data_IF_949597481450
#
_entry.id   IF_949597481450
#
_cell.length_a   1.000
_cell.length_b   1.000
_cell.length_c   1.000
_cell.angle_alpha   90.00
_cell.angle_beta   90.00
_cell.angle_gamma   90.00
#
_symmetry.space_group_name_H-M   'P 1'
#
loop_
_entity.id
_entity.type
_entity.pdbx_description
1 polymer ?
#
# COMPACT_ATOMS: atom_id res chain seq x y z
N UNK A 1 25.38 -7.90 19.69
CA UNK A 1 24.69 -7.51 19.39
C UNK A 1 24.19 -9.12 18.35
N UNK A 2 22.67 -9.45 18.29
CA UNK A 2 22.40 -10.52 18.14
C UNK A 2 21.95 -10.29 16.36
N UNK A 3 23.25 -10.47 15.32
CA UNK A 3 22.87 -10.76 13.78
C UNK A 3 21.67 -11.49 13.81
N UNK A 4 21.07 -12.12 14.26
CA UNK A 4 19.30 -13.02 13.90
C UNK A 4 19.10 -12.86 12.74
N UNK A 5 18.58 -11.72 11.99
CA UNK A 5 18.15 -10.80 10.97
C UNK A 5 19.38 -10.77 9.78
N UNK A 6 19.08 -11.44 8.62
CA UNK A 6 20.35 -10.70 7.13
C UNK A 6 19.69 -9.09 7.35
N UNK A 7 20.97 -8.69 6.91
CA UNK A 7 20.87 -7.25 6.61
C UNK A 7 20.35 -7.19 5.03
N UNK A 8 19.11 -7.01 5.11
CA UNK A 8 18.41 -6.52 3.68
C UNK A 8 18.79 -5.01 3.07
N UNK A 9 19.37 -4.26 3.62
CA UNK A 9 19.84 -2.77 3.24
C UNK A 9 20.66 -3.17 2.09
N UNK A 10 20.77 -2.77 0.97
CA UNK A 10 21.56 -2.49 -0.31
C UNK A 10 22.28 -1.53 -0.05
N UNK A 11 23.57 -1.12 0.33
CA UNK A 11 24.28 0.56 0.18
C UNK A 11 25.43 0.19 -1.31
N UNK A 12 25.03 1.35 -2.29
CA UNK A 12 26.26 1.22 -2.99
C UNK A 12 26.95 2.47 -3.35
N UNK A 13 28.25 2.70 -3.34
CA UNK A 13 29.10 3.48 -2.67
C UNK A 13 28.61 4.49 -1.56
N UNK A 14 27.77 4.07 -0.31
CA UNK A 14 27.76 4.99 0.50
C UNK A 14 25.95 5.53 0.06
N UNK A 15 25.54 5.36 -0.63
CA UNK A 15 23.84 5.52 -0.88
C UNK A 15 23.37 4.27 -0.70
N UNK A 16 21.99 4.67 0.73
CA UNK A 16 21.26 3.57 1.49
C UNK A 16 20.04 3.24 0.00
N UNK A 17 20.07 2.35 -1.14
CA UNK A 17 18.68 2.00 -1.90
C UNK A 17 17.75 1.57 -0.93
N UNK A 18 16.93 2.01 -1.01
CA UNK A 18 15.50 1.84 -0.28
C UNK A 18 14.55 0.78 -0.83
N UNK A 19 13.74 -0.43 -0.34
CA UNK A 19 13.77 -1.72 -0.68
C UNK A 19 12.51 -1.56 -1.55
N UNK A 20 11.98 -0.11 -1.46
CA UNK A 20 10.76 0.29 -2.50
C UNK A 20 10.82 0.12 -4.14
N UNK A 21 12.44 0.26 -4.11
CA UNK A 21 12.83 0.00 -5.48
C UNK A 21 12.45 -1.65 -5.70
N UNK A 22 13.03 -2.39 -5.19
CA UNK A 22 13.01 -4.11 -5.22
C UNK A 22 11.42 -3.83 -5.68
N UNK A 23 10.67 -3.58 -5.16
CA UNK A 23 9.05 -3.39 -5.80
C UNK A 23 8.35 -2.93 -7.05
N UNK A 24 8.92 -1.56 -7.09
CA UNK A 24 9.02 -0.81 -8.27
C UNK A 24 9.58 -2.11 -9.76
N UNK A 25 10.77 -2.74 -9.36
CA UNK A 25 11.29 -3.17 -10.10
C UNK A 25 10.41 -4.60 -10.78
N UNK A 26 9.98 -5.83 -9.42
CA UNK A 26 8.62 -6.52 -9.52
C UNK A 26 7.74 -6.24 -9.72
N UNK A 27 6.88 -5.27 -10.12
CA UNK A 27 5.84 -5.03 -10.38
C UNK A 27 6.02 -4.42 -12.07
N UNK A 28 6.87 -3.43 -12.10
CA UNK A 28 7.84 -3.62 -13.73
C UNK A 28 7.88 -4.66 -14.55
N UNK A 29 8.33 -5.86 -13.94
CA UNK A 29 8.63 -6.85 -14.50
C UNK A 29 7.87 -7.98 -14.98
N UNK A 30 6.76 -7.97 -13.71
CA UNK A 30 5.48 -8.92 -13.85
C UNK A 30 4.50 -7.75 -14.85
N UNK A 31 4.48 -6.71 -14.70
CA UNK A 31 3.85 -6.02 -16.01
C UNK A 31 4.09 -6.24 -17.30
N UNK A 32 5.22 -5.95 -17.54
CA UNK A 32 5.99 -6.51 -19.02
C UNK A 32 5.69 -7.63 -19.14
N UNK A 33 6.47 -9.23 -18.34
CA UNK A 33 5.80 -10.48 -18.42
C UNK A 33 4.23 -10.76 -19.06
N UNK A 34 3.16 -9.68 -18.83
CA UNK A 34 1.71 -9.79 -18.51
C UNK A 34 1.42 -9.07 -20.33
N UNK A 35 2.52 -7.75 -20.53
CA UNK A 35 1.94 -7.63 -21.59
C UNK A 35 2.59 -8.12 -22.68
N UNK A 36 3.72 -9.24 -22.39
CA UNK A 36 4.21 -9.32 -23.55
C UNK A 36 3.72 -11.18 -24.29
N UNK A 37 3.20 -11.52 -22.99
CA UNK A 37 2.95 -12.59 -22.82
C UNK A 37 1.36 -12.41 -23.11
N UNK A 38 1.05 -13.44 -24.69
CA UNK A 38 -0.05 -13.29 -25.30
C UNK A 38 -1.12 -13.85 -24.41
N UNK A 39 -1.00 -15.07 -24.26
CA UNK A 39 -1.70 -16.25 -23.32
C UNK A 39 -1.35 -16.92 -22.52
N UNK A 40 -1.19 -15.80 -20.98
CA UNK A 40 -0.30 -16.26 -19.74
C UNK A 40 -1.60 -17.25 -19.36
N UNK A 41 -0.90 -18.41 -19.31
CA UNK A 41 -1.59 -19.54 -18.07
C UNK A 41 -2.41 -18.98 -17.07
N UNK A 42 -3.03 -20.15 -16.51
CA UNK A 42 -4.10 -19.55 -15.22
C UNK A 42 -2.91 -19.79 -13.94
N UNK A 43 -1.85 -21.51 -13.94
CA UNK A 43 -0.92 -20.81 -12.73
C UNK A 43 -0.27 -19.98 -13.09
N UNK A 44 0.47 -18.91 -14.39
CA UNK A 44 1.40 -17.82 -14.54
C UNK A 44 0.61 -17.07 -13.70
N UNK A 45 -0.89 -16.26 -14.13
CA UNK A 45 -1.52 -14.93 -13.63
C UNK A 45 -1.42 -15.29 -12.59
N UNK A 46 -1.99 -16.22 -11.72
CA UNK A 46 -2.26 -16.55 -10.07
C UNK A 46 -1.01 -15.97 -9.08
N UNK A 47 0.61 -16.35 -10.26
CA UNK A 47 1.90 -16.17 -9.81
C UNK A 47 1.94 -14.51 -10.10
N UNK A 48 1.79 -14.61 -10.83
CA UNK A 48 2.10 -12.98 -11.50
C UNK A 48 1.00 -11.68 -10.68
N UNK A 49 -0.11 -12.49 -10.12
CA UNK A 49 -1.27 -11.32 -8.98
C UNK A 49 -0.57 -11.62 -7.50
N UNK A 50 0.19 -12.33 -7.46
CA UNK A 50 0.86 -12.70 -5.80
C UNK A 50 2.08 -11.91 -5.73
N UNK A 51 2.78 -11.65 -6.65
CA UNK A 51 4.22 -11.50 -7.35
C UNK A 51 3.85 -9.34 -7.45
N UNK A 52 2.96 -8.88 -8.11
CA UNK A 52 2.50 -7.93 -8.12
C UNK A 52 2.07 -7.43 -6.73
N UNK A 53 1.43 -7.90 -5.90
CA UNK A 53 0.89 -8.10 -4.69
C UNK A 53 2.06 -7.30 -4.11
N UNK A 54 2.90 -8.11 -3.83
CA UNK A 54 4.01 -8.39 -3.27
C UNK A 54 4.84 -6.83 -3.50
N UNK A 55 4.62 -6.52 -4.83
CA UNK A 55 5.87 -5.65 -5.02
C UNK A 55 5.09 -4.03 -5.03
N UNK A 56 3.85 -4.54 -5.09
CA UNK A 56 3.21 -3.04 -4.30
C UNK A 56 3.14 -2.74 -2.88
N UNK A 57 2.91 -3.67 -2.18
CA UNK A 57 3.32 -3.87 -0.94
C UNK A 57 4.81 -3.05 -0.28
N UNK A 58 5.61 -3.71 -1.36
CA UNK A 58 7.27 -3.01 -1.24
C UNK A 58 7.11 -1.68 -1.44
N UNK A 59 6.40 -1.25 -2.19
CA UNK A 59 6.86 -0.08 -3.31
C UNK A 59 5.83 1.19 -2.31
N UNK A 60 4.83 0.85 -1.73
CA UNK A 60 4.00 1.85 -1.04
C UNK A 60 3.81 1.63 0.48
N UNK A 61 4.55 0.81 1.26
CA UNK A 61 4.98 1.18 2.42
C UNK A 61 5.78 2.54 3.02
N UNK A 62 6.73 2.81 1.62
CA UNK A 62 7.76 3.82 1.81
C UNK A 62 6.85 5.37 1.06
N UNK A 63 6.00 5.35 0.69
CA UNK A 63 5.35 6.15 -0.05
C UNK A 63 5.40 7.14 0.29
N UNK A 64 5.60 8.06 1.00
CA UNK A 64 6.36 9.11 1.54
C UNK A 64 7.31 9.87 1.25
N UNK A 65 7.96 8.88 1.49
CA UNK A 65 9.76 9.53 0.67
C UNK A 65 9.53 9.39 -0.89
N UNK A 66 8.56 9.52 -1.98
CA UNK A 66 8.57 9.64 -3.33
C UNK A 66 7.54 11.20 -3.35
N UNK A 67 7.66 11.68 -1.74
CA UNK A 67 6.97 13.12 -2.38
C UNK A 67 7.93 14.32 -1.54
N UNK A 68 8.53 12.87 -0.26
CA UNK A 68 9.49 14.23 -0.03
C UNK A 68 10.45 13.16 1.67
N UNK A 69 11.73 13.45 1.16
CA UNK A 69 12.97 12.72 2.17
C UNK A 69 12.51 13.38 3.57
N UNK A 70 11.92 12.32 4.51
CA UNK A 70 11.92 12.51 5.95
C UNK A 70 10.89 13.16 6.06
N UNK A 71 10.48 13.15 8.03
CA UNK A 71 9.56 13.99 8.32
C UNK A 71 8.53 12.78 8.87
N UNK A 72 7.74 13.41 10.17
CA UNK A 72 6.52 12.48 10.32
C UNK A 72 5.36 12.83 9.73
N UNK A 73 5.04 13.77 8.91
CA UNK A 73 4.27 14.09 8.07
C UNK A 73 3.96 13.15 7.01
N UNK A 74 5.22 12.72 6.44
CA UNK A 74 5.42 11.85 4.88
C UNK A 74 5.02 9.84 5.49
N UNK A 75 5.63 9.61 6.82
CA UNK A 75 5.49 8.82 6.71
C UNK A 75 4.22 8.28 7.03
N UNK A 76 3.31 9.53 7.40
CA UNK A 76 1.75 9.27 7.59
C UNK A 76 1.05 9.15 6.11
N UNK A 77 1.50 9.74 5.41
CA UNK A 77 1.42 9.78 3.91
C UNK A 77 1.47 8.53 3.59
N UNK A 78 2.77 7.52 3.53
CA UNK A 78 2.93 6.41 3.22
C UNK A 78 1.73 5.30 4.03
N UNK A 79 1.69 5.22 5.44
CA UNK A 79 0.02 4.87 5.57
C UNK A 79 -1.63 5.19 4.94
N UNK A 80 -1.49 6.40 4.54
CA UNK A 80 -2.59 6.96 4.06
C UNK A 80 -2.34 5.95 2.43
N UNK A 81 -1.67 5.66 2.07
CA UNK A 81 -1.52 5.18 0.90
C UNK A 81 -1.83 3.75 0.63
N UNK A 82 -1.30 3.46 1.50
CA UNK A 82 -1.09 1.48 2.06
C UNK A 82 -2.78 1.52 2.12
N UNK A 83 -3.85 2.33 3.07
CA UNK A 83 -5.01 2.08 3.03
C UNK A 83 -5.67 2.17 1.94
N UNK A 84 -5.31 2.89 1.03
CA UNK A 84 -6.34 3.49 -0.23
C UNK A 84 -5.67 2.55 -1.23
N UNK A 85 -4.72 1.67 -1.12
CA UNK A 85 -4.41 0.44 -2.03
C UNK A 85 -5.08 -0.50 -1.53
N UNK A 86 -5.24 -1.59 -0.27
CA UNK A 86 -5.50 -1.65 0.00
C UNK A 86 -7.19 -2.17 -0.49
N UNK A 87 -7.87 -0.68 0.14
CA UNK A 87 -8.80 -0.20 -0.09
C UNK A 87 -9.94 -0.51 -1.22
N UNK A 88 -9.25 0.05 -2.55
CA UNK A 88 -9.10 -0.23 -3.73
C UNK A 88 -9.08 -1.54 -4.33
N UNK A 89 -7.51 -2.62 -3.86
CA UNK A 89 -7.69 -3.94 -4.05
C UNK A 89 -9.41 -4.98 -3.30
N UNK A 90 -9.63 -4.39 -2.55
CA UNK A 90 -10.98 -4.82 -1.89
C UNK A 90 -12.16 -4.49 -2.78
N UNK A 91 -12.01 -3.18 -2.84
CA UNK A 91 -13.33 -2.96 -3.84
C UNK A 91 -13.24 -4.45 -5.18
N UNK A 92 -12.19 -3.95 -5.81
CA UNK A 92 -11.99 -4.91 -7.27
C UNK A 92 -12.59 -5.98 -7.08
N UNK A 93 -11.65 -7.00 -5.96
CA UNK A 93 -11.80 -8.30 -5.81
C UNK A 93 -13.27 -8.46 -4.84
N UNK A 94 -14.15 -7.73 -4.54
CA UNK A 94 -15.44 -7.83 -4.59
C UNK A 94 -16.27 -7.09 -5.23
N UNK A 95 -16.31 -6.33 -6.16
CA UNK A 95 -16.82 -5.60 -7.39
C UNK A 95 -17.60 -6.51 -8.19
N UNK A 96 -18.89 -6.17 -8.41
CA UNK A 96 -19.58 -7.30 -9.63
C UNK A 96 -18.91 -6.93 -11.28
N UNK A 97 -18.58 -7.79 -11.38
CA UNK A 97 -17.80 -7.71 -12.80
C UNK A 97 -18.89 -6.45 -13.52
N UNK A 98 -17.99 -5.57 -14.01
CA UNK A 98 -18.69 -4.69 -15.38
C UNK A 98 -19.64 -5.43 -16.67
N UNK A 99 -19.02 -6.19 -17.23
CA UNK A 99 -19.50 -7.09 -18.25
C UNK A 99 -20.98 -8.26 -18.32
N UNK A 100 -20.64 -7.83 -16.41
CA UNK A 100 -22.47 -9.01 -16.36
C UNK A 100 -23.19 -8.37 -15.21
N UNK A 101 -23.40 -7.07 -15.51
CA UNK A 101 -24.11 -5.90 -14.41
C UNK A 101 -25.76 -6.01 -14.83
N UNK A 102 -26.44 -6.87 -14.35
CA UNK A 102 -27.93 -7.08 -14.22
C UNK A 102 -28.40 -6.53 -13.48
N UNK A 103 -30.02 -5.52 -13.73
CA UNK A 103 -30.44 -4.79 -12.69
C UNK A 103 -30.23 -4.98 -11.07
N UNK A 104 -29.82 -6.29 -10.52
CA UNK A 104 -29.94 -6.46 -9.27
C UNK A 104 -28.41 -6.40 -8.79
N UNK A 105 -27.48 -6.42 -9.42
CA UNK A 105 -26.07 -5.98 -8.97
C UNK A 105 -25.87 -4.54 -8.62
N UNK A 106 -26.72 -3.67 -8.98
CA UNK A 106 -26.63 -1.75 -8.60
C UNK A 106 -26.97 -1.83 -6.96
N UNK A 107 -27.57 -3.31 -6.77
CA UNK A 107 -27.86 -2.79 -5.15
C UNK A 107 -26.18 -3.29 -4.05
N UNK A 108 -25.74 -4.44 -4.82
CA UNK A 108 -24.35 -4.87 -4.53
C UNK A 108 -22.96 -3.86 -4.96
N UNK A 109 -23.35 -3.21 -5.87
CA UNK A 109 -22.52 -1.97 -5.82
C UNK A 109 -22.75 -1.09 -4.78
N UNK A 110 -23.43 -0.53 -5.01
CA UNK A 110 -24.61 0.49 -3.45
C UNK A 110 -23.94 0.30 -2.21
N UNK A 111 -24.52 -0.77 -1.82
CA UNK A 111 -23.37 -1.43 -0.82
C UNK A 111 -21.99 -1.03 -0.66
N UNK A 112 -21.35 -2.20 -1.27
CA UNK A 112 -19.90 -1.71 -1.34
C UNK A 112 -19.36 -0.48 -1.57
N UNK A 113 -20.04 0.29 -2.23
CA UNK A 113 -19.63 2.11 -1.84
C UNK A 113 -20.20 2.57 -0.32
N UNK A 114 -21.35 2.10 -0.27
CA UNK A 114 -21.49 2.62 1.81
C UNK A 114 -20.68 2.05 2.15
N UNK A 115 -20.58 0.64 1.97
CA UNK A 115 -19.23 0.31 2.92
C UNK A 115 -18.17 1.11 3.07
N UNK A 116 -17.37 1.34 1.89
CA UNK A 116 -16.14 2.06 1.90
C UNK A 116 -16.48 3.32 2.53
N UNK A 117 -17.26 3.97 2.15
CA UNK A 117 -17.64 5.42 2.86
C UNK A 117 -17.91 5.54 4.59
N UNK A 118 -18.25 4.10 4.96
CA UNK A 118 -18.68 4.24 6.31
C UNK A 118 -16.94 4.07 6.87
N UNK A 119 -16.83 2.86 6.90
CA UNK A 119 -15.11 2.41 6.57
C UNK A 119 -14.25 3.99 6.76
N UNK A 120 -14.08 4.66 5.36
CA UNK A 120 -13.46 5.81 5.53
C UNK A 120 -14.01 6.63 6.39
N UNK A 121 -15.29 6.73 6.64
CA UNK A 121 -15.51 8.03 8.21
C UNK A 121 -14.85 7.48 9.40
N UNK A 122 -15.01 6.10 9.89
CA UNK A 122 -15.08 5.64 10.55
C UNK A 122 -13.35 5.77 11.48
N UNK A 123 -12.36 5.44 10.04
CA UNK A 123 -11.38 5.67 10.42
C UNK A 123 -10.62 6.82 10.04
N UNK A 124 -11.54 7.87 9.47
CA UNK A 124 -11.04 9.30 9.77
C UNK A 124 -11.70 10.00 11.25
N UNK A 125 -12.49 9.81 11.61
CA UNK A 125 -12.92 9.51 13.33
C UNK A 125 -11.64 9.18 14.13
N UNK A 126 -11.17 7.56 13.86
CA UNK A 126 -10.48 7.21 14.80
C UNK A 126 -9.06 7.76 14.83
N UNK A 127 -8.74 8.11 13.79
CA UNK A 127 -7.25 9.00 13.32
C UNK A 127 -7.16 9.86 13.85
N UNK A 128 -8.35 10.63 13.90
CA UNK A 128 -8.16 12.36 14.32
C UNK A 128 -8.91 12.18 16.35
N UNK A 129 -9.43 11.12 16.52
CA UNK A 129 -9.65 10.79 18.33
C UNK A 129 -7.88 10.13 18.82
N UNK A 130 -7.28 9.59 17.58
CA UNK A 130 -5.86 9.03 18.34
C UNK A 130 -5.01 10.34 18.49
N UNK A 131 -5.08 11.07 17.04
CA UNK A 131 -4.31 12.62 17.45
C UNK A 131 -4.50 13.11 18.02
N UNK A 132 -5.64 13.51 18.51
CA UNK A 132 -6.04 14.26 19.69
C UNK A 132 -5.81 13.97 21.18
N UNK A 133 -6.05 12.60 21.05
CA UNK A 133 -5.10 12.00 22.48
C UNK A 133 -3.94 11.50 22.97
N UNK A 134 -3.16 11.26 21.49
CA UNK A 134 -1.66 10.44 21.70
C UNK A 134 -0.96 11.57 20.93
N UNK A 135 -1.01 12.25 20.06
CA UNK A 135 -0.34 13.53 19.27
C UNK A 135 0.20 14.02 20.07
N UNK A 136 0.05 14.56 20.73
CA UNK A 136 0.67 15.61 22.11
C UNK A 136 1.87 14.97 22.67
N UNK A 137 1.61 13.81 23.10
CA UNK A 137 3.16 12.81 23.32
C UNK A 137 3.86 12.60 22.56
N UNK A 138 3.56 11.88 21.39
CA UNK A 138 4.43 11.47 20.53
C UNK A 138 5.04 12.64 20.09
N UNK A 139 4.07 14.07 19.26
CA UNK A 139 5.20 14.75 19.39
C UNK A 139 6.42 15.51 20.47
N UNK A 140 5.99 15.22 21.80
CA UNK A 140 6.87 15.62 22.82
C UNK A 140 8.29 14.54 22.78
N UNK A 141 7.88 13.60 21.82
CA UNK A 141 8.81 12.13 22.08
C UNK A 141 9.87 12.42 21.05
N UNK A 142 9.34 13.21 19.51
CA UNK A 142 10.01 13.16 18.46
C UNK A 142 10.99 14.56 18.86
N UNK A 143 10.35 15.35 19.26
CA UNK A 143 11.14 16.87 19.84
C UNK A 143 12.02 16.61 21.11
N UNK A 144 12.17 15.17 21.49
CA UNK A 144 12.98 14.86 22.32
C UNK A 144 14.30 14.20 21.88
N UNK A 145 14.01 13.72 20.84
CA UNK A 145 14.50 12.76 20.26
C UNK A 145 16.10 13.13 19.78
N UNK A 146 16.78 12.08 20.09
CA UNK A 146 18.19 12.78 19.21
C UNK A 146 18.29 13.06 17.76
N UNK A 147 19.14 14.05 17.22
CA UNK A 147 18.76 14.97 15.89
C UNK A 147 19.59 14.45 15.18
#
# INVERSE_FOLDING_TARGET
>A
MTRRVPDLFLHLGGTHVHHLNYGIFLVSAVGALLVFIREPSDRLRRHCALLYGVGMALTFDEFGMWLHLGGSYWQRASFDAVIVLLSLFGVIAFAPTLNRMRSGHWATAVITLVAVGVFYGLLFESVRYVGRRIGPKLQHIEAAGPR
#
